data_IF_665607130141
#
_entry.id   IF_665607130141
#
_cell.length_a   1.000
_cell.length_b   1.000
_cell.length_c   1.000
_cell.angle_alpha   90.00
_cell.angle_beta   90.00
_cell.angle_gamma   90.00
#
_symmetry.space_group_name_H-M   'P 1'
#
loop_
_entity.id
_entity.type
_entity.pdbx_description
1 polymer ?
#
# COMPACT_ATOMS: atom_id res chain seq x y z
N UNK A 1 -10.09 -14.90 12.43
CA UNK A 1 -10.81 -13.58 11.56
C UNK A 1 -11.82 -13.88 12.48
N UNK A 2 -12.41 -13.47 13.35
CA UNK A 2 -13.93 -13.27 13.96
C UNK A 2 -14.53 -12.73 12.68
N UNK A 3 -16.07 -13.59 12.38
CA UNK A 3 -16.77 -12.88 11.36
C UNK A 3 -17.17 -11.91 11.73
N UNK A 4 -16.94 -10.65 12.77
CA UNK A 4 -17.37 -9.60 12.40
C UNK A 4 -15.99 -8.77 12.58
N UNK A 5 -14.87 -9.41 11.83
CA UNK A 5 -13.55 -8.22 11.73
C UNK A 5 -13.58 -8.14 10.53
N UNK A 6 -13.76 -6.56 10.01
CA UNK A 6 -13.33 -5.87 8.72
C UNK A 6 -12.11 -5.85 8.21
N UNK A 7 -11.73 -6.86 6.84
CA UNK A 7 -10.26 -6.70 6.02
C UNK A 7 -10.24 -5.75 5.49
N UNK A 8 -9.60 -4.53 5.96
CA UNK A 8 -8.90 -3.80 4.74
C UNK A 8 -7.81 -3.67 3.75
N UNK A 9 -7.88 -3.82 2.21
CA UNK A 9 -6.96 -3.54 1.73
C UNK A 9 -6.32 -2.22 1.29
N UNK A 10 -5.12 -1.81 2.29
CA UNK A 10 -4.91 -0.02 1.92
C UNK A 10 -3.98 -0.02 0.67
N UNK A 11 -3.45 -0.92 -0.03
CA UNK A 11 -2.45 -0.60 -0.99
C UNK A 11 -3.10 -1.37 -2.65
N UNK A 12 -3.54 -0.48 -3.40
CA UNK A 12 -3.80 -1.36 -4.33
C UNK A 12 -4.43 -0.95 -5.72
N UNK A 13 -3.19 -0.67 -6.94
CA UNK A 13 -3.61 -0.31 -8.19
C UNK A 13 -4.82 -0.75 -9.03
N UNK A 14 -5.85 -0.31 -8.35
CA UNK A 14 -7.26 -0.78 -9.20
C UNK A 14 -8.27 -0.05 -9.95
N UNK A 15 -7.70 1.40 -10.10
CA UNK A 15 -7.95 2.10 -11.26
C UNK A 15 -7.47 2.12 -12.21
N UNK A 16 -8.92 2.02 -13.46
CA UNK A 16 -8.18 1.81 -14.57
C UNK A 16 -7.73 2.28 -15.72
N UNK A 17 -6.01 2.28 -16.37
CA UNK A 17 -5.72 3.07 -17.04
C UNK A 17 -5.23 4.31 -16.67
N UNK A 18 -4.98 4.44 -15.30
CA UNK A 18 -4.20 5.41 -14.79
C UNK A 18 -2.59 5.37 -14.68
N UNK A 19 -1.96 4.41 -14.50
CA UNK A 19 -0.93 3.88 -13.91
C UNK A 19 -0.43 2.54 -14.22
N UNK A 20 0.69 1.89 -13.93
CA UNK A 20 0.75 0.66 -14.08
C UNK A 20 -0.07 -0.59 -12.99
N UNK A 21 -1.60 -0.68 -13.16
CA UNK A 21 -2.25 -0.99 -12.65
C UNK A 21 -3.48 -1.21 -13.49
N UNK A 22 -4.58 -2.00 -13.14
CA UNK A 22 -5.64 -2.48 -13.84
C UNK A 22 -5.49 -1.48 -14.79
N UNK A 23 -5.53 -2.22 -16.56
CA UNK A 23 -5.54 -1.96 -17.49
C UNK A 23 -6.73 -0.85 -18.01
N UNK A 24 -8.07 -1.55 -17.58
CA UNK A 24 -9.39 -1.39 -17.97
C UNK A 24 -10.12 -1.51 -17.20
N UNK A 25 -11.54 -1.20 -17.07
CA UNK A 25 -12.42 -1.31 -15.99
C UNK A 25 -12.60 -2.96 -16.33
N UNK A 26 -12.44 -4.37 -16.84
CA UNK A 26 -12.72 -5.01 -16.96
C UNK A 26 -11.98 -5.94 -15.67
N UNK A 27 -9.90 -5.47 -15.95
CA UNK A 27 -9.37 -5.68 -14.85
C UNK A 27 -10.04 -5.35 -13.37
N UNK A 28 -10.05 -4.12 -13.18
CA UNK A 28 -10.55 -3.55 -12.27
C UNK A 28 -11.91 -4.60 -11.49
N UNK A 29 -12.42 -4.86 -12.39
CA UNK A 29 -13.88 -5.55 -11.67
C UNK A 29 -13.43 -7.03 -11.25
N UNK A 30 -12.59 -7.40 -12.24
CA UNK A 30 -11.85 -9.05 -11.86
C UNK A 30 -11.25 -8.52 -10.54
N UNK A 31 -10.26 -7.89 -10.44
CA UNK A 31 -9.71 -7.80 -9.29
C UNK A 31 -10.38 -7.42 -8.34
N UNK A 32 -11.46 -6.47 -7.72
CA UNK A 32 -12.38 -6.44 -7.20
C UNK A 32 -13.19 -7.58 -6.87
N UNK A 33 -13.76 -8.49 -7.44
CA UNK A 33 -13.94 -9.99 -6.95
C UNK A 33 -13.29 -10.94 -6.24
N UNK A 34 -11.66 -11.01 -6.62
CA UNK A 34 -10.80 -11.90 -6.13
C UNK A 34 -10.53 -11.10 -4.94
N UNK A 35 -10.83 -9.92 -4.59
CA UNK A 35 -10.28 -9.24 -3.14
C UNK A 35 -11.55 -9.70 -2.18
N UNK A 36 -12.90 -10.04 -2.99
CA UNK A 36 -14.06 -9.82 -2.03
C UNK A 36 -14.39 -11.39 -2.14
N UNK A 37 -13.46 -12.23 -2.51
CA UNK A 37 -13.99 -13.80 -2.82
C UNK A 37 -12.85 -14.41 -1.78
N UNK A 38 -11.83 -13.41 -1.28
CA UNK A 38 -11.15 -13.21 0.03
C UNK A 38 -10.89 -12.98 1.11
N UNK A 39 -12.50 -12.45 1.38
CA UNK A 39 -12.75 -11.99 2.82
C UNK A 39 -12.52 -10.16 2.31
N UNK A 40 -11.65 -9.37 1.31
CA UNK A 40 -11.61 -7.89 1.44
C UNK A 40 -12.97 -7.92 1.71
N UNK A 41 -13.23 -6.45 2.50
CA UNK A 41 -14.55 -6.02 2.78
C UNK A 41 -14.40 -4.42 2.10
N UNK A 42 -12.99 -3.91 1.80
CA UNK A 42 -13.00 -2.43 1.27
C UNK A 42 -11.25 -2.52 0.84
N UNK A 43 -10.74 -2.13 -0.52
CA UNK A 43 -9.77 -1.35 -0.75
C UNK A 43 -9.71 -0.10 -0.99
N UNK A 44 -8.32 0.61 -0.36
CA UNK A 44 -8.32 1.79 -0.65
C UNK A 44 -7.33 1.86 -2.44
N UNK A 45 -8.50 2.20 -3.14
CA UNK A 45 -7.43 2.66 -4.30
C UNK A 45 -6.46 3.34 -4.56
N UNK A 46 -5.11 3.02 -4.63
CA UNK A 46 -3.78 4.07 -4.54
C UNK A 46 -3.22 3.93 -6.14
N UNK A 47 -3.81 4.67 -6.79
CA UNK A 47 -2.85 5.14 -8.05
C UNK A 47 -1.48 5.90 -7.70
N UNK A 48 -0.11 4.99 -8.19
CA UNK A 48 0.96 6.05 -8.25
C UNK A 48 0.19 7.68 -9.04
N UNK A 49 1.34 8.41 -7.55
CA UNK A 49 1.37 9.57 -7.62
C UNK A 49 2.69 10.08 -7.74
N UNK A 50 3.08 11.67 -8.22
CA UNK A 50 4.38 12.17 -8.13
C UNK A 50 5.54 11.03 -8.63
N UNK A 51 5.56 10.09 -9.58
CA UNK A 51 6.60 9.51 -9.87
C UNK A 51 7.00 10.22 -10.85
N UNK A 52 8.45 10.81 -10.87
CA UNK A 52 8.80 11.40 -12.11
C UNK A 52 9.24 11.27 -13.59
N UNK A 53 8.39 11.71 -14.32
CA UNK A 53 8.61 11.29 -15.66
C UNK A 53 7.98 10.26 -16.31
N UNK A 54 7.04 9.48 -15.47
CA UNK A 54 5.89 8.84 -16.03
C UNK A 54 4.40 8.95 -15.10
N UNK A 55 4.55 9.28 -14.11
CA UNK A 55 2.81 9.27 -13.49
C UNK A 55 2.94 10.61 -12.98
N UNK A 56 2.40 11.43 -13.27
CA UNK A 56 1.90 12.79 -12.34
C UNK A 56 0.61 12.44 -11.47
N UNK A 57 -0.76 11.95 -11.87
CA UNK A 57 -2.07 11.75 -11.60
C UNK A 57 -2.19 12.45 -10.08
N UNK A 58 -1.97 13.59 -9.89
CA UNK A 58 -2.39 14.20 -8.74
C UNK A 58 -3.94 14.52 -8.98
N UNK A 59 -4.16 14.80 -7.59
CA UNK A 59 -5.52 14.63 -7.32
C UNK A 59 -6.62 16.13 -7.93
N UNK A 60 -7.18 15.63 -8.55
CA UNK A 60 -8.08 16.67 -9.35
C UNK A 60 -8.88 16.14 -9.89
N UNK A 61 -9.76 16.86 -11.34
CA UNK A 61 -10.53 16.17 -12.19
C UNK A 61 -10.51 14.55 -12.73
N UNK A 62 -9.30 14.44 -12.99
CA UNK A 62 -9.16 13.36 -14.35
C UNK A 62 -8.71 11.86 -12.62
N UNK A 63 -8.48 11.84 -11.73
CA UNK A 63 -8.56 11.16 -10.38
C UNK A 63 -10.17 11.03 -9.92
N UNK A 64 -10.84 12.04 -9.72
CA UNK A 64 -12.31 11.91 -9.09
C UNK A 64 -13.15 10.86 -10.39
N UNK A 65 -13.04 11.49 -11.73
CA UNK A 65 -13.88 11.13 -12.55
C UNK A 65 -13.68 9.27 -12.80
N UNK A 66 -12.50 8.49 -12.51
CA UNK A 66 -11.57 7.36 -12.82
C UNK A 66 -12.39 6.52 -11.65
N UNK A 67 -11.76 7.52 -9.96
CA UNK A 67 -12.39 6.87 -8.77
C UNK A 67 -13.94 6.40 -8.81
N UNK A 68 -14.71 7.42 -9.22
CA UNK A 68 -16.53 7.48 -9.23
C UNK A 68 -16.90 6.65 -10.50
N UNK A 69 -16.00 6.39 -11.66
CA UNK A 69 -16.37 4.99 -12.75
C UNK A 69 -16.35 3.84 -12.33
N UNK A 70 -14.83 3.48 -10.85
CA UNK A 70 -14.71 2.58 -10.51
C UNK A 70 -15.62 1.84 -9.62
N UNK A 71 -16.40 3.52 -8.52
CA UNK A 71 -17.37 2.96 -7.68
C UNK A 71 -18.54 2.69 -8.04
N UNK A 72 -19.22 3.44 -9.18
CA UNK A 72 -20.73 2.96 -9.73
C UNK A 72 -20.36 1.68 -10.73
N UNK A 73 -19.18 0.80 -11.42
CA UNK A 73 -19.07 0.12 -11.46
C UNK A 73 -19.55 -1.19 -10.58
N UNK A 74 -18.59 -0.97 -9.70
CA UNK A 74 -18.49 -2.04 -8.74
C UNK A 74 -19.61 -2.32 -7.72
N UNK A 75 -20.53 -0.72 -7.69
CA UNK A 75 -22.00 -0.95 -7.16
C UNK A 75 -23.26 -1.96 -8.46
N UNK A 76 -22.71 -1.48 -9.60
CA UNK A 76 -23.80 -1.83 -10.77
C UNK A 76 -23.57 -3.48 -10.85
N UNK A 77 -22.29 -3.61 -10.55
CA UNK A 77 -21.80 -5.36 -10.59
C UNK A 77 -22.46 -6.28 -9.55
N UNK A 78 -22.37 -5.22 -8.25
CA UNK A 78 -23.07 -5.87 -6.78
C UNK A 78 -21.84 -6.42 -6.38
N UNK A 79 -20.83 -5.78 -6.89
CA UNK A 79 -19.64 -6.53 -6.05
C UNK A 79 -19.71 -6.27 -4.15
N UNK A 80 -19.23 -7.45 -3.49
CA UNK A 80 -19.45 -6.98 -2.08
C UNK A 80 -18.22 -6.29 -1.41
N UNK A 81 -18.20 -5.63 -1.90
CA UNK A 81 -16.29 -4.54 -1.98
C UNK A 81 -16.93 -2.89 -1.87
N UNK A 82 -16.34 -1.97 -0.56
CA UNK A 82 -15.98 -0.69 -0.59
C UNK A 82 -14.80 -0.47 -1.43
N UNK A 83 -14.62 0.52 -2.62
CA UNK A 83 -13.88 1.25 -2.77
C UNK A 83 -13.64 2.45 -1.83
N UNK A 84 -12.09 2.76 -1.90
CA UNK A 84 -12.03 4.45 -1.03
C UNK A 84 -10.77 4.84 -1.73
N UNK A 85 -10.82 6.28 -1.71
CA UNK A 85 -9.93 6.89 -1.87
C UNK A 85 -8.52 6.87 -1.78
N UNK A 86 -7.46 7.06 -2.00
CA UNK A 86 -6.15 7.31 -1.79
C UNK A 86 -4.94 7.21 -3.19
N UNK A 87 -3.66 7.60 -2.87
CA UNK A 87 -3.03 7.52 -3.87
C UNK A 87 -1.41 7.00 -2.69
N UNK A 88 -0.79 6.62 -4.07
CA UNK A 88 0.34 5.95 -3.33
C UNK A 88 1.53 7.01 -3.74
N UNK A 89 1.83 7.55 -3.06
CA UNK A 89 3.26 8.90 -3.41
C UNK A 89 4.40 8.88 -3.48
N UNK A 90 4.85 8.81 -4.85
CA UNK A 90 6.73 8.54 -5.00
C UNK A 90 7.11 10.10 -4.56
N UNK A 91 7.88 9.99 -3.08
CA UNK A 91 8.85 10.50 -2.54
C UNK A 91 9.45 11.36 -2.99
N UNK A 92 9.12 13.05 -3.89
CA UNK A 92 9.90 14.15 -3.71
C UNK A 92 10.28 14.87 -2.81
N UNK A 93 11.35 15.93 -2.87
CA UNK A 93 11.64 17.00 -1.31
C UNK A 93 10.33 18.08 -1.86
N UNK A 94 9.87 18.23 -2.75
CA UNK A 94 8.41 19.08 -2.66
C UNK A 94 7.12 18.57 -2.17
N UNK A 95 7.26 17.17 -1.71
CA UNK A 95 6.11 16.39 -1.24
C UNK A 95 5.59 17.16 -0.38
N UNK A 96 5.72 17.53 0.53
CA UNK A 96 5.09 18.36 1.71
C UNK A 96 4.39 19.78 1.03
N UNK A 97 4.83 20.50 0.16
CA UNK A 97 4.21 21.27 -0.23
C UNK A 97 2.97 20.81 -1.16
N UNK A 98 3.23 19.60 -2.23
CA UNK A 98 2.09 19.25 -2.59
C UNK A 98 1.03 18.78 -1.69
N UNK A 99 1.34 18.37 -0.18
CA UNK A 99 0.14 18.01 0.67
C UNK A 99 -0.19 19.09 1.15
N UNK A 100 0.37 20.28 1.21
CA UNK A 100 -0.36 21.54 2.06
C UNK A 100 -0.69 21.87 0.59
N UNK A 101 -0.98 22.19 -0.63
CA UNK A 101 -1.43 22.47 -1.60
C UNK A 101 -2.90 21.60 -2.32
N UNK A 102 -2.73 20.32 -0.87
CA UNK A 102 -3.91 19.31 -1.80
C UNK A 102 -4.17 19.02 -2.90
N UNK A 103 -2.70 18.59 -3.79
CA UNK A 103 -1.88 18.16 -4.55
C UNK A 103 -2.25 16.43 -4.53
N UNK A 104 -2.71 16.04 -3.69
CA UNK A 104 -2.24 14.54 -2.88
C UNK A 104 -3.88 14.12 -2.07
N UNK A 105 -4.14 12.93 -2.30
CA UNK A 105 -5.10 12.69 -1.92
C UNK A 105 -4.88 11.16 -0.72
N UNK A 106 -5.03 11.69 0.70
CA UNK A 106 -4.59 10.84 1.82
C UNK A 106 -5.58 9.25 1.25
N UNK A 107 -4.58 8.36 1.93
CA UNK A 107 -5.71 7.04 2.45
C UNK A 107 -7.14 7.52 3.29
N UNK A 108 -8.18 7.54 2.32
CA UNK A 108 -9.50 7.30 2.85
C UNK A 108 -10.06 8.96 3.29
N UNK A 109 -9.48 10.03 2.88
CA UNK A 109 -9.46 11.34 3.47
C UNK A 109 -8.91 11.65 4.65
N UNK A 110 -8.11 10.73 5.58
CA UNK A 110 -7.67 10.90 6.57
C UNK A 110 -6.08 11.83 6.48
N UNK A 111 -5.65 11.62 7.53
CA UNK A 111 -4.15 12.27 7.75
C UNK A 111 -3.24 11.42 7.17
N UNK A 112 -3.39 10.11 6.69
CA UNK A 112 -2.19 9.29 6.52
C UNK A 112 -1.93 9.72 4.80
N UNK A 113 -0.41 9.28 4.68
CA UNK A 113 -0.31 9.00 3.43
C UNK A 113 0.49 7.68 2.45
N UNK A 114 0.20 7.88 2.25
CA UNK A 114 1.34 6.14 1.64
C UNK A 114 2.31 6.46 0.87
N UNK A 115 3.40 6.50 1.27
CA UNK A 115 4.47 7.25 0.49
C UNK A 115 5.53 6.09 0.41
N UNK A 116 6.04 6.13 -1.37
CA UNK A 116 6.91 5.29 -1.63
C UNK A 116 8.23 5.76 -2.11
N UNK A 117 9.40 5.17 -1.85
CA UNK A 117 10.49 5.45 -2.21
C UNK A 117 11.23 4.89 -3.21
N UNK A 118 12.35 5.50 -4.05
CA UNK A 118 13.23 4.31 -5.00
C UNK A 118 13.86 3.23 -4.00
N UNK A 119 13.65 1.99 -4.85
CA UNK A 119 14.12 0.90 -3.44
C UNK A 119 16.11 1.08 -3.51
N UNK A 120 16.78 1.77 -3.94
CA UNK A 120 17.64 2.23 -3.30
C UNK A 120 17.95 3.36 -2.73
N UNK A 121 16.96 4.24 -2.55
CA UNK A 121 16.93 5.61 -2.14
C UNK A 121 18.04 5.61 -1.08
N UNK A 122 18.68 6.90 -0.58
CA UNK A 122 19.23 7.49 0.56
C UNK A 122 18.30 7.33 1.84
N UNK A 123 18.99 6.01 2.97
CA UNK A 123 17.99 6.71 4.08
C UNK A 123 18.09 8.30 4.65
N UNK A 124 19.27 8.69 4.59
CA UNK A 124 18.95 10.03 5.47
C UNK A 124 17.86 10.70 4.15
N UNK A 125 17.89 10.82 3.16
CA UNK A 125 16.88 11.53 2.62
C UNK A 125 15.40 10.91 2.54
N UNK A 126 15.45 9.82 2.85
CA UNK A 126 13.56 8.94 3.71
C UNK A 126 13.47 9.89 4.80
N UNK A 127 14.38 9.43 5.83
CA UNK A 127 14.59 10.32 6.65
C UNK A 127 13.87 11.53 6.77
N UNK A 128 14.53 12.47 5.80
CA UNK A 128 14.71 13.93 6.09
C UNK A 128 13.11 14.28 5.64
N UNK A 129 12.47 13.89 4.48
CA UNK A 129 10.98 13.64 3.70
C UNK A 129 10.21 13.13 4.85
N UNK A 130 10.37 11.81 5.31
CA UNK A 130 9.08 11.79 6.27
C UNK A 130 8.86 12.11 7.16
N UNK A 131 10.02 13.09 8.19
CA UNK A 131 10.16 14.25 8.79
C UNK A 131 8.97 15.79 8.47
N UNK A 132 9.46 16.03 7.16
CA UNK A 132 8.89 17.64 6.79
C UNK A 132 7.71 16.95 6.36
N UNK A 133 7.15 15.28 6.43
CA UNK A 133 5.37 15.20 5.98
C UNK A 133 4.75 15.33 7.52
N UNK A 134 5.44 14.71 8.60
CA UNK A 134 4.95 15.14 9.53
C UNK A 134 4.96 16.57 10.05
N UNK A 135 5.60 17.69 10.34
CA UNK A 135 5.66 18.65 10.51
C UNK A 135 4.47 19.56 9.19
N UNK A 136 3.88 18.77 8.50
CA UNK A 136 2.64 19.41 7.91
C UNK A 136 1.72 19.10 8.37
N UNK A 137 1.49 18.24 9.38
CA UNK A 137 0.40 17.72 9.81
C UNK A 137 -0.42 16.23 9.47
N UNK A 138 0.65 15.49 8.35
CA UNK A 138 0.10 14.37 7.53
C UNK A 138 1.07 13.13 8.72
N UNK A 139 0.76 11.71 8.61
CA UNK A 139 1.44 10.59 8.88
C UNK A 139 1.83 9.64 7.94
N UNK A 140 3.09 9.44 7.90
CA UNK A 140 3.40 8.37 7.26
C UNK A 140 3.01 7.07 7.35
N UNK A 141 2.71 6.47 5.86
CA UNK A 141 2.64 5.41 5.96
C UNK A 141 3.69 4.88 4.86
N UNK A 142 4.68 4.05 4.83
CA UNK A 142 6.01 3.33 4.29
C UNK A 142 5.16 2.21 3.38
N UNK A 143 5.17 2.42 2.67
CA UNK A 143 5.00 1.36 1.28
C UNK A 143 5.61 0.29 1.27
N UNK A 144 5.51 -0.92 1.07
CA UNK A 144 6.43 -1.74 1.01
C UNK A 144 7.96 -1.93 1.44
N UNK A 145 7.95 -1.26 2.76
CA UNK A 145 9.46 -1.23 3.69
C UNK A 145 10.20 -2.23 3.41
N UNK A 146 9.60 -3.22 3.47
CA UNK A 146 11.03 -4.74 3.42
C UNK A 146 11.39 -4.45 2.20
N UNK A 147 10.90 -3.70 0.88
CA UNK A 147 11.43 -3.95 -0.74
C UNK A 147 13.02 -2.80 -0.78
N UNK A 148 12.69 -1.94 0.46
CA UNK A 148 13.73 -1.18 0.14
C UNK A 148 15.28 -1.53 0.41
N UNK A 149 16.52 -1.34 -0.10
CA UNK A 149 17.79 -2.00 -0.09
C UNK A 149 18.19 -2.00 1.34
N UNK A 150 18.15 -0.30 1.75
CA UNK A 150 18.26 0.23 3.11
C UNK A 150 17.64 -0.91 4.14
N UNK A 151 16.70 -0.92 4.13
CA UNK A 151 16.13 -1.32 5.32
C UNK A 151 16.26 -2.97 4.86
N UNK A 152 16.72 -3.73 4.34
CA UNK A 152 17.57 -5.01 3.84
C UNK A 152 18.49 -5.45 4.24
N UNK A 153 19.47 -4.43 4.52
CA UNK A 153 21.06 -4.20 4.75
C UNK A 153 20.62 -3.43 6.80
N UNK A 154 19.71 -3.24 6.82
CA UNK A 154 19.72 -2.23 7.74
C UNK A 154 18.83 -2.30 8.73
N UNK A 155 17.96 -3.41 8.89
CA UNK A 155 15.84 -3.15 9.23
C UNK A 155 15.86 -2.10 10.54
N UNK A 156 16.67 -1.98 11.47
CA UNK A 156 17.16 -0.75 12.40
C UNK A 156 16.41 0.40 11.86
N UNK A 157 16.42 0.68 10.63
CA UNK A 157 15.85 1.62 10.29
C UNK A 157 14.28 1.93 10.53
N UNK A 158 13.43 0.88 10.18
CA UNK A 158 12.35 0.47 10.36
C UNK A 158 11.65 0.22 11.84
N UNK A 159 12.86 -0.11 12.66
CA UNK A 159 12.94 0.01 13.91
C UNK A 159 12.39 1.35 14.31
N UNK A 160 13.52 2.66 14.02
CA UNK A 160 13.38 4.07 14.09
C UNK A 160 12.23 4.75 13.65
N UNK A 161 11.59 4.37 12.58
CA UNK A 161 10.38 4.89 12.20
C UNK A 161 8.99 4.22 12.77
N UNK A 162 8.92 3.24 13.30
CA UNK A 162 8.04 2.48 13.97
C UNK A 162 8.12 3.32 15.45
N UNK A 163 9.47 3.39 16.11
CA UNK A 163 9.15 4.00 17.20
C UNK A 163 9.00 5.69 16.94
N UNK A 164 8.77 6.14 16.05
CA UNK A 164 8.24 7.70 15.98
C UNK A 164 6.76 7.49 15.48
N UNK A 165 6.16 6.23 15.60
CA UNK A 165 4.49 6.09 15.31
C UNK A 165 4.44 6.48 13.77
N UNK A 166 5.18 5.84 12.74
CA UNK A 166 5.34 5.73 10.95
C UNK A 166 4.48 4.65 11.21
N UNK A 167 3.71 4.51 10.23
CA UNK A 167 2.93 3.09 9.99
C UNK A 167 3.84 2.37 9.04
N UNK A 168 4.56 0.92 8.87
CA UNK A 168 5.39 0.29 8.26
C UNK A 168 4.19 -0.49 7.62
N UNK A 169 4.00 -0.42 6.71
CA UNK A 169 3.31 -1.31 5.27
C UNK A 169 4.39 -2.44 4.86
N UNK A 170 3.67 -3.57 4.61
CA UNK A 170 4.50 -4.84 4.26
C UNK A 170 3.46 -5.12 3.03
N UNK A 171 4.41 -5.88 1.69
CA UNK A 171 3.52 -6.64 0.79
C UNK A 171 3.66 -8.08 1.15
N UNK A 172 2.36 -8.31 0.70
CA UNK A 172 1.76 -9.90 0.76
C UNK A 172 2.22 -10.64 -0.18
N UNK A 173 3.14 -9.81 -1.14
CA UNK A 173 4.30 -10.73 -2.26
C UNK A 173 5.33 -11.19 -1.98
N UNK A 174 5.73 -10.14 -0.86
CA UNK A 174 7.16 -10.67 -0.10
C UNK A 174 7.01 -11.77 0.82
N UNK A 175 6.17 -11.90 1.62
CA UNK A 175 6.05 -13.24 2.92
C UNK A 175 5.81 -14.33 1.77
N UNK A 176 5.31 -14.24 0.39
CA UNK A 176 5.04 -15.72 -1.04
C UNK A 176 6.07 -15.74 -1.38
N UNK A 177 7.71 -14.86 -1.19
CA UNK A 177 8.85 -15.04 -1.71
C UNK A 177 8.50 -14.22 -3.08
N UNK A 178 7.58 -13.85 -3.68
CA UNK A 178 7.28 -13.39 -5.42
C UNK A 178 8.33 -12.20 -5.64
N UNK A 179 8.75 -11.52 -4.56
CA UNK A 179 9.70 -10.11 -4.85
C UNK A 179 11.62 -10.57 -4.60
N UNK A 180 11.85 -11.91 -4.53
CA UNK A 180 12.94 -12.69 -3.89
C UNK A 180 13.33 -12.75 -2.44
N UNK A 181 14.28 -13.13 -2.54
CA UNK A 181 14.96 -13.83 -0.99
C UNK A 181 15.33 -12.33 -0.13
N UNK A 182 15.55 -11.29 -0.86
CA UNK A 182 15.95 -9.93 0.29
C UNK A 182 14.59 -9.43 0.59
N UNK A 183 13.77 -9.41 -0.24
CA UNK A 183 12.33 -8.73 0.51
C UNK A 183 11.47 -9.64 1.28
N UNK A 184 11.74 -11.08 1.07
CA UNK A 184 11.50 -12.14 2.50
C UNK A 184 11.94 -12.00 3.23
N UNK A 185 13.12 -12.33 3.47
CA UNK A 185 14.08 -11.96 4.55
C UNK A 185 13.54 -10.85 5.44
N UNK A 186 13.79 -9.66 4.62
CA UNK A 186 13.49 -8.30 5.31
C UNK A 186 11.93 -8.41 6.10
N UNK A 187 11.23 -8.80 5.11
CA UNK A 187 9.58 -8.74 5.71
C UNK A 187 9.38 -10.06 6.88
N UNK A 188 9.83 -11.22 7.22
CA UNK A 188 10.37 -12.03 7.81
C UNK A 188 10.93 -11.66 8.85
N UNK A 189 11.72 -10.89 8.88
CA UNK A 189 12.27 -10.26 9.87
C UNK A 189 11.23 -8.85 10.57
N UNK A 190 11.49 -8.35 10.10
CA UNK A 190 10.57 -7.28 10.32
C UNK A 190 8.75 -7.34 11.21
N UNK A 191 8.58 -8.72 10.30
CA UNK A 191 7.22 -9.37 11.15
C UNK A 191 7.32 -10.07 12.76
N UNK A 192 8.83 -11.07 12.77
CA UNK A 192 8.87 -11.26 13.75
C UNK A 192 9.87 -10.32 14.91
N UNK A 193 9.83 -8.96 14.66
CA UNK A 193 10.29 -7.95 15.58
C UNK A 193 9.10 -7.08 15.96
N UNK A 194 7.52 -7.51 15.21
CA UNK A 194 6.58 -6.86 15.37
C UNK A 194 6.34 -5.25 15.24
N UNK A 195 7.20 -5.15 13.87
CA UNK A 195 7.21 -4.25 13.28
C UNK A 195 6.54 -3.45 12.41
N UNK A 196 5.82 -4.36 11.95
CA UNK A 196 4.76 -4.13 10.97
C UNK A 196 2.98 -3.63 11.54
N UNK A 197 2.66 -2.95 10.61
CA UNK A 197 1.53 -2.40 11.18
C UNK A 197 0.38 -2.73 10.45
N UNK A 198 0.90 -3.35 8.99
CA UNK A 198 -0.25 -3.27 7.64
C UNK A 198 0.20 -4.12 6.94
N UNK A 199 -0.40 -5.21 6.54
CA UNK A 199 0.13 -6.04 5.02
C UNK A 199 -0.80 -5.46 4.49
N UNK A 200 -0.72 -5.49 2.73
CA UNK A 200 -1.57 -4.94 1.64
C UNK A 200 -0.74 -5.50 0.91
N UNK A 201 -1.72 -5.92 -0.45
CA UNK A 201 -1.41 -6.66 -1.75
C UNK A 201 -0.87 -5.95 -2.71
N UNK A 202 -0.72 -4.57 -2.48
CA UNK A 202 -0.16 -3.90 -3.94
C UNK A 202 -0.32 -4.51 -4.91
N UNK A 203 -1.78 -4.75 -5.20
CA UNK A 203 -2.08 -5.38 -6.40
C UNK A 203 -2.27 -4.49 -7.66
N UNK A 204 -2.14 -5.08 -8.94
CA UNK A 204 -2.03 -4.65 -9.80
C UNK A 204 -2.76 -5.22 -11.02
N UNK A 205 -2.88 -6.33 -10.99
CA UNK A 205 -3.64 -7.08 -12.24
C UNK A 205 -4.39 -8.03 -11.73
N UNK A 206 -5.41 -8.78 -12.38
CA UNK A 206 -5.92 -10.06 -11.71
C UNK A 206 -5.39 -11.27 -11.85
N UNK A 207 -3.89 -11.40 -12.78
CA UNK A 207 -2.99 -12.45 -13.34
C UNK A 207 -1.82 -12.32 -12.12
N UNK A 208 -1.58 -10.89 -12.05
CA UNK A 208 0.00 -11.01 -11.02
C UNK A 208 0.14 -9.74 -10.17
N UNK A 209 0.30 -9.91 -8.78
CA UNK A 209 0.71 -9.25 -8.03
C UNK A 209 -1.25 -8.93 -7.12
N UNK A 210 -2.19 -9.97 -7.60
CA UNK A 210 -3.70 -10.12 -7.21
C UNK A 210 -3.47 -9.67 -5.71
N UNK A 211 -5.08 -8.99 -5.95
CA UNK A 211 -5.45 -8.98 -4.46
C UNK A 211 -6.22 -9.98 -3.84
N UNK A 212 -5.99 -11.31 -3.84
CA UNK A 212 -6.65 -12.29 -3.23
C UNK A 212 -5.32 -12.14 -2.00
N UNK A 213 -6.12 -11.98 -1.05
CA UNK A 213 -4.95 -11.42 0.42
C UNK A 213 -5.50 -13.02 1.10
N UNK A 214 -6.41 -14.29 1.23
CA UNK A 214 -6.64 -15.52 1.61
C UNK A 214 -4.82 -16.23 1.85
N UNK A 215 -4.26 -15.93 0.76
CA UNK A 215 -3.07 -16.76 0.69
C UNK A 215 -1.87 -16.65 1.30
N UNK A 216 -2.08 -15.02 1.50
CA UNK A 216 -1.02 -14.48 2.52
C UNK A 216 -1.51 -14.46 4.05
N UNK A 217 -2.83 -14.56 4.46
CA UNK A 217 -3.53 -14.89 6.05
C UNK A 217 -3.14 -16.39 6.41
N UNK A 218 -3.24 -17.61 5.29
CA UNK A 218 -2.69 -18.75 5.82
C UNK A 218 -1.16 -18.63 5.88
N UNK A 219 -0.59 -18.39 4.77
CA UNK A 219 0.99 -18.17 5.63
C UNK A 219 1.48 -17.35 7.14
N UNK A 220 1.05 -16.55 6.82
CA UNK A 220 1.23 -15.82 8.56
C UNK A 220 0.35 -16.30 9.60
N UNK A 221 -0.66 -17.02 9.23
CA UNK A 221 -1.30 -17.60 10.74
C UNK A 221 -0.32 -18.68 11.40
N UNK A 222 0.40 -19.21 10.03
CA UNK A 222 1.70 -20.24 10.37
C UNK A 222 2.25 -19.65 10.76
N UNK A 223 3.09 -18.82 10.50
CA UNK A 223 4.11 -18.25 11.13
C UNK A 223 4.55 -17.54 12.38
N UNK A 224 2.94 -17.03 12.65
CA UNK A 224 2.53 -16.21 13.88
C UNK A 224 2.41 -17.42 15.22
N UNK A 225 1.98 -18.52 14.62
CA UNK A 225 1.74 -20.06 15.88
C UNK A 225 3.09 -20.17 16.22
N UNK A 226 4.22 -19.99 15.06
CA UNK A 226 5.97 -20.75 15.70
C UNK A 226 6.71 -19.43 16.45
N UNK A 227 6.00 -18.01 16.61
CA UNK A 227 6.88 -16.97 17.01
C UNK A 227 6.16 -17.20 18.79
N UNK A 228 5.38 -17.95 18.91
CA UNK A 228 4.30 -18.06 19.97
C UNK A 228 4.34 -19.34 20.75
N UNK A 229 5.21 -20.13 20.49
CA UNK A 229 5.77 -20.85 21.25
C UNK A 229 7.30 -20.95 21.84
N UNK A 230 6.76 -20.92 23.15
CA UNK A 230 8.10 -20.59 24.26
C UNK A 230 9.51 -21.54 24.25
#
# INVERSE_FOLDING_TARGET
ITKDDEMIDIHAHILPGIDDGAEDMYDTLEMARMAADSGVDKIIATPHCNIPGMYGNYFGREYIDRYESVVRAVREEKIPIEILPGMEVFSTEDLPELIVNHKIMPLNQSRYILMEFAFDEDPEFADSILKRVEEVGARPVIAHAERYEFIQDYPQIAYRWFRKGYVIQANKGSFLGRFGGGPKRAADSLLRHNLISVIASDAHSPLQRTPYMLDAYEELSLSLIHISEP
#
